data_IF_269530708133
#
_entry.id   IF_269530708133
#
_cell.length_a   1.000
_cell.length_b   1.000
_cell.length_c   1.000
_cell.angle_alpha   90.00
_cell.angle_beta   90.00
_cell.angle_gamma   90.00
#
_symmetry.space_group_name_H-M   'P 1'
#
loop_
_entity.id
_entity.type
_entity.pdbx_description
1 polymer ?
#
# COMPACT_ATOMS: atom_id res chain seq x y z
N UNK A 1 33.00 -26.95 -5.04
CA UNK A 1 31.68 -27.15 -5.63
C UNK A 1 32.17 -26.72 -7.43
N UNK A 2 31.37 -27.44 -8.44
CA UNK A 2 31.88 -26.88 -9.60
C UNK A 2 31.27 -25.64 -10.16
N UNK A 3 31.58 -24.33 -10.88
CA UNK A 3 31.48 -23.30 -11.12
C UNK A 3 29.92 -23.23 -11.52
N UNK A 4 29.62 -24.50 -12.47
CA UNK A 4 27.78 -24.51 -12.68
C UNK A 4 27.13 -24.35 -11.14
N UNK A 5 27.60 -24.97 -9.84
CA UNK A 5 26.64 -24.74 -9.13
C UNK A 5 26.66 -23.66 -8.14
N UNK A 6 27.71 -23.00 -8.44
CA UNK A 6 27.89 -21.65 -7.98
C UNK A 6 27.15 -20.69 -8.87
N UNK A 7 26.90 -20.38 -9.63
CA UNK A 7 26.02 -19.83 -11.39
C UNK A 7 24.26 -20.25 -10.61
N UNK A 8 23.72 -21.34 -10.49
CA UNK A 8 22.90 -21.92 -10.66
C UNK A 8 22.04 -21.43 -9.07
N UNK A 9 22.83 -21.02 -7.91
CA UNK A 9 22.46 -20.72 -6.12
C UNK A 9 22.46 -19.18 -6.37
N UNK A 10 23.30 -18.53 -7.38
CA UNK A 10 23.70 -17.00 -7.14
C UNK A 10 21.78 -16.84 -8.33
N UNK A 11 21.65 -17.44 -9.29
CA UNK A 11 20.21 -17.45 -9.87
C UNK A 11 19.30 -17.83 -9.14
N UNK A 12 19.11 -18.83 -8.26
CA UNK A 12 18.13 -19.20 -7.27
C UNK A 12 17.96 -17.89 -6.82
N UNK A 13 19.01 -17.52 -6.00
CA UNK A 13 18.93 -16.35 -4.62
C UNK A 13 18.59 -14.72 -5.67
N UNK A 14 18.98 -14.75 -6.51
CA UNK A 14 18.38 -13.44 -7.35
C UNK A 14 16.54 -13.78 -7.89
N UNK A 15 16.56 -14.80 -7.91
CA UNK A 15 14.86 -15.38 -8.17
C UNK A 15 14.03 -15.20 -6.69
N UNK A 16 14.67 -15.48 -5.74
CA UNK A 16 14.11 -15.46 -4.58
C UNK A 16 13.63 -14.39 -3.67
N UNK A 17 14.53 -13.15 -4.19
CA UNK A 17 14.98 -11.85 -4.28
C UNK A 17 13.81 -11.08 -4.88
N UNK A 18 13.72 -11.43 -6.10
CA UNK A 18 11.99 -11.12 -6.93
C UNK A 18 11.44 -10.98 -6.87
N UNK A 19 10.58 -12.85 -5.99
CA UNK A 19 9.97 -13.39 -5.95
C UNK A 19 9.27 -12.64 -4.25
N UNK A 20 10.28 -12.11 -3.32
CA UNK A 20 9.45 -11.54 -2.03
C UNK A 20 9.23 -10.10 -2.38
N UNK A 21 10.37 -9.50 -3.12
CA UNK A 21 9.54 -8.34 -3.74
C UNK A 21 8.20 -8.07 -4.66
N UNK A 22 8.09 -9.01 -5.22
CA UNK A 22 6.57 -8.88 -5.58
C UNK A 22 5.20 -9.24 -4.88
N UNK A 23 5.64 -10.33 -3.57
CA UNK A 23 5.11 -10.56 -2.16
C UNK A 23 4.87 -8.68 -1.71
N UNK A 24 5.69 -8.16 -1.54
CA UNK A 24 5.76 -7.08 -0.73
C UNK A 24 4.88 -6.08 -1.70
N UNK A 25 5.18 -5.87 -2.82
CA UNK A 25 4.23 -4.92 -3.81
C UNK A 25 3.08 -5.38 -3.63
N UNK A 26 2.63 -7.07 -3.98
CA UNK A 26 1.05 -6.91 -3.59
C UNK A 26 0.17 -6.89 -2.56
N UNK A 27 1.10 -7.24 -1.09
CA UNK A 27 0.13 -6.68 0.07
C UNK A 27 0.55 -5.40 0.15
N UNK A 28 1.22 -3.84 -0.31
CA UNK A 28 1.65 -2.65 -0.15
C UNK A 28 0.08 -2.53 -1.19
N UNK A 29 0.20 -3.38 -2.48
CA UNK A 29 -1.46 -3.00 -3.15
C UNK A 29 -2.89 -3.18 -2.74
N UNK A 30 -2.62 -4.57 -1.84
CA UNK A 30 -4.03 -4.62 -0.78
C UNK A 30 -4.64 -3.78 -0.17
N UNK A 31 -3.60 -3.72 0.94
CA UNK A 31 -3.53 -2.12 1.99
C UNK A 31 -4.31 -0.83 1.31
N UNK A 32 -3.48 -0.48 -0.14
CA UNK A 32 -3.73 1.05 -0.36
C UNK A 32 -5.23 0.53 -1.33
N UNK A 33 -5.49 -0.45 -1.96
CA UNK A 33 -6.73 -0.87 -1.87
C UNK A 33 -8.16 -0.54 -0.63
N UNK A 34 -7.64 -0.83 0.45
CA UNK A 34 -8.68 -1.15 1.45
C UNK A 34 -8.68 0.41 2.23
N UNK A 35 -7.58 0.92 2.10
CA UNK A 35 -7.28 2.45 2.06
C UNK A 35 -8.42 3.37 1.08
N UNK A 36 -8.87 3.13 0.05
CA UNK A 36 -9.51 3.66 -1.05
C UNK A 36 -10.45 3.60 -0.86
N UNK A 37 -10.92 1.96 -0.40
CA UNK A 37 -12.61 2.08 0.24
C UNK A 37 -13.13 2.90 1.16
N UNK A 38 -11.65 2.69 2.51
CA UNK A 38 -12.31 3.72 3.86
C UNK A 38 -12.44 4.94 3.12
N UNK A 39 -11.96 5.38 2.34
CA UNK A 39 -11.73 6.98 2.01
C UNK A 39 -13.30 6.76 1.73
N UNK A 40 -13.62 6.44 0.20
CA UNK A 40 -14.49 6.34 -0.36
C UNK A 40 -16.08 6.70 1.09
N UNK A 41 -16.17 5.59 1.83
CA UNK A 41 -17.10 5.30 2.73
C UNK A 41 -16.95 6.29 3.73
N UNK A 42 -16.03 7.09 3.80
CA UNK A 42 -16.25 8.32 4.53
C UNK A 42 -16.39 9.00 4.33
N UNK A 43 -16.29 9.64 2.64
CA UNK A 43 -16.78 10.89 2.28
C UNK A 43 -18.54 10.87 1.85
N UNK A 44 -18.59 9.23 1.51
CA UNK A 44 -20.06 9.10 1.39
C UNK A 44 -20.87 9.62 2.85
N UNK A 45 -20.39 9.19 3.99
CA UNK A 45 -20.86 9.51 5.45
C UNK A 45 -20.34 11.10 5.36
N UNK A 46 -19.39 11.67 5.36
CA UNK A 46 -19.22 13.27 5.52
C UNK A 46 -20.34 13.96 4.83
N UNK A 47 -20.49 13.31 3.31
CA UNK A 47 -21.73 13.95 2.30
C UNK A 47 -23.89 14.04 3.47
N UNK A 48 -23.67 13.10 3.95
CA UNK A 48 -25.06 12.80 4.98
C UNK A 48 -24.68 13.36 6.29
N UNK A 49 -23.40 13.52 6.46
CA UNK A 49 -23.90 14.41 8.34
C UNK A 49 -24.48 15.52 8.23
N UNK A 50 -24.58 15.66 8.86
CA UNK A 50 -25.12 17.37 9.17
C UNK A 50 -24.52 17.98 10.62
N UNK A 51 -24.31 17.34 11.53
CA UNK A 51 -23.69 17.73 12.78
C UNK A 51 -22.26 17.84 12.24
N UNK A 52 -21.76 19.55 13.06
CA UNK A 52 -20.51 20.08 12.46
C UNK A 52 -19.39 19.67 13.06
N UNK A 53 -19.50 18.45 14.29
CA UNK A 53 -18.34 18.68 15.33
C UNK A 53 -18.26 16.94 14.34
N UNK A 54 -19.05 16.04 14.19
CA UNK A 54 -19.18 14.82 13.18
C UNK A 54 -18.28 15.14 12.05
N UNK A 55 -18.93 16.19 11.28
CA UNK A 55 -18.09 16.43 10.54
C UNK A 55 -16.84 16.91 10.13
N UNK A 56 -16.37 17.27 11.21
CA UNK A 56 -15.03 18.00 11.34
C UNK A 56 -13.70 16.65 11.94
N UNK A 57 -14.31 15.72 12.44
CA UNK A 57 -14.16 14.33 13.04
C UNK A 57 -13.35 13.67 11.66
N UNK A 58 -15.10 13.54 10.86
CA UNK A 58 -14.84 13.03 9.44
C UNK A 58 -13.74 13.54 8.49
N UNK A 59 -13.65 14.94 8.17
CA UNK A 59 -12.41 15.03 7.70
C UNK A 59 -11.22 15.17 8.11
N UNK A 60 -11.27 15.20 9.29
CA UNK A 60 -9.37 15.01 10.12
C UNK A 60 -9.16 13.46 9.72
N UNK A 61 -10.32 13.04 9.69
CA UNK A 61 -9.89 11.22 9.44
C UNK A 61 -9.15 10.82 8.51
N UNK A 62 -10.30 11.33 7.24
CA UNK A 62 -10.27 11.66 5.64
C UNK A 62 -9.05 12.62 5.03
N UNK A 63 -8.73 13.39 5.44
CA UNK A 63 -7.21 13.78 5.46
C UNK A 63 -6.05 13.04 6.08
N UNK A 64 -6.11 12.24 7.21
CA UNK A 64 -5.07 10.69 7.56
C UNK A 64 -5.25 10.19 6.47
N UNK A 65 -5.65 9.64 6.24
CA UNK A 65 -5.86 8.53 5.42
C UNK A 65 -5.62 8.87 3.62
N UNK A 66 -5.82 10.37 3.38
CA UNK A 66 -5.30 10.94 2.50
C UNK A 66 -3.93 10.83 2.36
N UNK A 67 -3.38 11.35 3.31
CA UNK A 67 -1.76 11.45 3.60
C UNK A 67 -1.10 10.07 3.69
N UNK A 68 -1.73 8.58 4.07
CA UNK A 68 -1.27 7.86 4.18
C UNK A 68 -1.64 7.17 2.96
N UNK A 69 -2.32 7.18 2.55
CA UNK A 69 -2.62 6.51 0.65
C UNK A 69 -1.17 6.64 0.31
N UNK A 70 -0.96 8.63 0.27
CA UNK A 70 0.13 9.35 -1.00
C UNK A 70 1.33 8.75 -0.51
N UNK A 71 1.57 8.43 0.82
CA UNK A 71 2.74 7.75 1.24
C UNK A 71 2.98 6.45 0.89
N UNK A 72 1.80 5.90 0.94
CA UNK A 72 2.07 4.07 0.54
C UNK A 72 2.36 4.38 -1.13
N UNK A 73 1.87 5.10 -1.99
CA UNK A 73 1.96 4.73 -3.18
C UNK A 73 2.97 5.83 -4.05
N UNK A 74 3.99 6.71 -3.01
CA UNK A 74 5.25 6.77 -2.56
C UNK A 74 6.02 5.89 -2.51
N UNK A 75 6.17 4.84 -1.35
CA UNK A 75 6.76 3.39 -1.44
C UNK A 75 6.49 2.63 -2.77
N UNK A 76 5.20 2.32 -3.16
CA UNK A 76 5.26 1.42 -4.17
C UNK A 76 6.17 1.92 -5.50
N UNK A 77 6.13 2.95 -5.73
CA UNK A 77 6.82 3.87 -6.76
C UNK A 77 8.17 3.67 -6.91
N UNK A 78 8.69 3.40 -5.52
CA UNK A 78 10.23 3.22 -5.33
C UNK A 78 10.60 1.58 -5.27
N UNK A 79 9.77 0.71 -4.94
CA UNK A 79 9.90 -0.36 -4.88
C UNK A 79 9.71 -0.96 -6.68
N UNK A 80 9.03 -0.87 -7.23
CA UNK A 80 8.47 -0.59 -8.58
C UNK A 80 9.46 -0.38 -9.94
#
# INVERSE_FOLDING_TARGET
MKTSKLIKRAEEFFSAEKKQQREEIDSIKEILKKLKKKQRTLKEKLEKEKDNDDRKQLQKELRTLFAQRKKGLKVLKKIK
#
